data_IF_335206453241
#
_entry.id   IF_335206453241
#
_cell.length_a   1.000
_cell.length_b   1.000
_cell.length_c   1.000
_cell.angle_alpha   90.00
_cell.angle_beta   90.00
_cell.angle_gamma   90.00
#
_symmetry.space_group_name_H-M   'P 1'
#
loop_
_entity.id
_entity.type
_entity.pdbx_description
1 polymer ?
#
# COMPACT_ATOMS: atom_id res chain seq x y z
N UNK A 1 -17.99 101.68 -53.37
CA UNK A 1 -19.08 100.52 -52.16
C UNK A 1 -18.63 99.45 -52.19
N UNK A 2 -18.21 98.91 -50.83
CA UNK A 2 -17.27 97.97 -50.33
C UNK A 2 -18.45 96.61 -50.08
N UNK A 3 -18.16 95.46 -50.32
CA UNK A 3 -18.63 94.48 -49.52
C UNK A 3 -18.65 93.22 -50.31
N UNK A 4 -18.13 91.67 -50.11
CA UNK A 4 -17.00 91.15 -49.22
C UNK A 4 -16.37 90.47 -49.43
N UNK A 5 -15.09 89.41 -49.88
CA UNK A 5 -15.18 88.48 -50.72
C UNK A 5 -15.35 87.61 -49.07
N UNK A 6 -16.36 86.01 -49.84
CA UNK A 6 -16.97 85.14 -48.87
C UNK A 6 -15.71 84.16 -48.07
N UNK A 7 -15.63 84.72 -47.03
CA UNK A 7 -14.40 83.90 -46.74
C UNK A 7 -14.80 81.93 -46.41
N UNK A 8 -14.27 81.46 -46.93
CA UNK A 8 -15.11 79.95 -46.86
C UNK A 8 -13.52 79.26 -45.77
N UNK A 9 -14.20 79.23 -44.37
CA UNK A 9 -13.27 78.59 -43.71
C UNK A 9 -12.83 77.13 -44.05
N UNK A 10 -11.32 77.37 -44.39
CA UNK A 10 -10.87 76.19 -44.64
C UNK A 10 -10.65 74.77 -43.72
N UNK A 11 -11.68 73.97 -43.49
CA UNK A 11 -11.69 72.89 -42.18
C UNK A 11 -10.13 72.03 -42.59
N UNK A 12 -9.56 71.70 -42.14
CA UNK A 12 -8.57 71.27 -42.12
C UNK A 12 -9.20 69.93 -41.46
N UNK A 13 -8.35 68.72 -41.92
CA UNK A 13 -8.78 67.26 -41.58
C UNK A 13 -8.36 67.02 -39.94
N UNK A 14 -10.04 67.18 -39.37
CA UNK A 14 -9.13 66.42 -37.88
C UNK A 14 -8.85 65.04 -37.24
N UNK A 15 -7.97 65.25 -37.09
CA UNK A 15 -7.02 64.22 -37.05
C UNK A 15 -7.28 63.35 -35.68
N UNK A 16 -8.04 62.11 -35.83
CA UNK A 16 -8.18 61.78 -35.25
C UNK A 16 -7.22 60.17 -34.13
N UNK A 17 -7.20 60.51 -33.38
CA UNK A 17 -5.99 59.66 -32.60
C UNK A 17 -6.18 58.36 -32.71
N UNK A 18 -5.97 57.39 -33.07
CA UNK A 18 -6.30 55.58 -33.08
C UNK A 18 -6.09 55.32 -31.23
N UNK A 19 -7.45 54.92 -31.00
CA UNK A 19 -7.11 54.31 -29.75
C UNK A 19 -6.01 53.01 -29.39
N UNK A 20 -5.69 53.19 -28.53
CA UNK A 20 -4.78 52.65 -28.14
C UNK A 20 -5.32 50.74 -27.73
N UNK A 21 -5.87 50.07 -28.42
CA UNK A 21 -6.35 48.69 -28.01
C UNK A 21 -4.88 48.33 -27.15
N UNK A 22 -5.22 47.58 -26.22
CA UNK A 22 -4.63 46.69 -25.15
C UNK A 22 -4.36 45.41 -25.88
N UNK A 23 -3.07 45.05 -26.58
CA UNK A 23 -3.41 43.30 -26.88
C UNK A 23 -4.04 42.53 -25.89
N UNK A 24 -4.96 41.59 -26.28
CA UNK A 24 -4.98 40.61 -25.35
C UNK A 24 -4.46 39.68 -24.84
N UNK A 25 -4.72 39.28 -23.52
CA UNK A 25 -3.37 38.93 -22.60
C UNK A 25 -3.66 37.70 -23.39
N UNK A 26 -2.26 37.09 -24.07
CA UNK A 26 -2.12 35.37 -24.51
C UNK A 26 -2.41 34.72 -23.06
N UNK A 27 -3.30 33.81 -23.49
CA UNK A 27 -3.77 32.67 -22.68
C UNK A 27 -2.16 32.16 -22.77
N UNK A 28 -1.86 31.11 -21.08
CA UNK A 28 -0.95 30.17 -21.03
C UNK A 28 -0.74 29.37 -22.30
N UNK A 29 0.01 29.02 -22.79
CA UNK A 29 0.08 27.78 -23.71
C UNK A 29 0.55 26.97 -22.86
N UNK A 30 -0.12 25.97 -22.44
CA UNK A 30 0.76 24.82 -22.06
C UNK A 30 1.27 24.09 -22.92
N UNK A 31 2.86 23.53 -22.70
CA UNK A 31 3.69 23.23 -23.80
C UNK A 31 3.54 21.52 -24.09
N UNK A 32 3.86 21.26 -25.22
CA UNK A 32 3.54 19.89 -24.74
C UNK A 32 4.41 19.18 -24.27
N UNK A 33 5.32 19.68 -23.91
CA UNK A 33 6.63 18.61 -23.05
C UNK A 33 5.94 18.47 -21.34
N UNK A 34 4.66 19.27 -20.95
CA UNK A 34 4.19 19.97 -19.77
C UNK A 34 3.19 18.34 -19.37
N UNK A 35 2.84 18.19 -20.91
CA UNK A 35 1.27 17.01 -20.90
C UNK A 35 2.08 16.31 -20.66
N UNK A 36 3.27 15.91 -21.73
CA UNK A 36 4.17 14.57 -21.58
C UNK A 36 4.76 14.06 -20.03
N UNK A 37 4.81 15.14 -19.53
CA UNK A 37 5.55 14.72 -17.85
C UNK A 37 4.17 14.79 -16.87
N UNK A 38 3.15 15.27 -17.66
CA UNK A 38 2.29 15.15 -16.73
C UNK A 38 1.80 13.43 -16.55
N UNK A 39 1.42 13.33 -17.64
CA UNK A 39 1.16 11.69 -18.47
C UNK A 39 2.02 10.75 -17.90
N UNK A 40 3.66 11.01 -17.44
CA UNK A 40 4.57 9.82 -16.76
C UNK A 40 4.52 9.87 -15.66
N UNK A 41 3.96 11.16 -14.94
CA UNK A 41 3.69 11.20 -13.31
C UNK A 41 2.58 10.40 -13.33
N UNK A 42 1.61 10.64 -13.86
CA UNK A 42 -0.04 9.91 -13.50
C UNK A 42 0.68 8.59 -13.69
N UNK A 43 1.67 7.88 -14.60
CA UNK A 43 1.86 6.18 -14.71
C UNK A 43 2.23 6.42 -13.64
N UNK A 44 3.49 6.56 -13.16
CA UNK A 44 4.26 6.55 -11.89
C UNK A 44 3.94 6.48 -10.87
N UNK A 45 3.00 7.08 -10.64
CA UNK A 45 2.21 7.54 -8.92
C UNK A 45 0.90 6.22 -8.97
N UNK A 46 0.34 6.02 -9.91
CA UNK A 46 -0.06 4.29 -9.79
C UNK A 46 0.94 3.18 -9.79
N UNK A 47 1.91 3.02 -10.52
CA UNK A 47 2.81 2.21 -10.10
C UNK A 47 3.27 2.14 -8.90
N UNK A 48 3.72 3.71 -8.06
CA UNK A 48 3.95 3.09 -6.68
C UNK A 48 2.31 3.50 -5.93
N UNK A 49 1.19 3.54 -6.05
CA UNK A 49 0.42 2.90 -5.33
C UNK A 49 0.22 1.58 -5.40
N UNK A 50 -0.16 0.87 -6.68
CA UNK A 50 0.08 -0.75 -6.88
C UNK A 50 1.70 -1.47 -6.11
N UNK A 51 2.14 -0.46 -5.81
CA UNK A 51 3.43 -1.22 -5.02
C UNK A 51 3.25 -1.45 -4.11
N UNK A 52 2.74 -0.07 -2.94
CA UNK A 52 2.56 -0.01 -1.52
C UNK A 52 0.98 -1.18 -1.48
N UNK A 53 0.06 -0.86 -2.28
CA UNK A 53 -1.38 -1.99 -2.22
C UNK A 53 -0.25 -3.37 -1.91
N UNK A 54 0.47 -3.91 -2.79
CA UNK A 54 1.32 -5.07 -2.78
C UNK A 54 2.20 -5.54 -1.65
N UNK A 55 2.68 -4.65 -1.30
CA UNK A 55 3.50 -4.64 0.05
C UNK A 55 2.62 -4.66 0.86
N UNK A 56 1.40 -3.80 1.47
CA UNK A 56 0.26 -3.82 2.36
C UNK A 56 -0.14 -5.21 2.33
N UNK A 57 -0.35 -5.96 1.72
CA UNK A 57 -1.05 -7.37 1.27
C UNK A 57 0.52 -8.22 1.79
N UNK A 58 1.50 -8.15 1.73
CA UNK A 58 2.40 -8.84 1.91
C UNK A 58 3.33 -8.96 3.05
N UNK A 59 3.22 -7.72 3.70
CA UNK A 59 3.58 -7.06 5.36
C UNK A 59 2.54 -7.57 6.22
N UNK A 60 1.30 -7.72 5.67
CA UNK A 60 -0.08 -8.40 6.83
C UNK A 60 0.70 -8.83 7.60
N UNK A 61 0.98 -9.42 9.19
CA UNK A 61 1.60 -9.77 9.56
C UNK A 61 0.34 -11.30 9.58
N UNK A 62 0.64 -12.77 9.22
CA UNK A 62 -0.12 -13.86 9.15
C UNK A 62 -1.12 -13.23 10.24
N UNK A 63 -2.64 -13.78 10.35
CA UNK A 63 -3.25 -14.06 11.53
C UNK A 63 -2.53 -14.34 12.44
N UNK A 64 -2.60 -13.93 13.79
CA UNK A 64 -1.78 -14.59 14.79
C UNK A 64 -2.90 -15.85 14.96
N UNK A 65 -1.97 -16.92 14.78
CA UNK A 65 -2.34 -18.21 15.03
C UNK A 65 -3.82 -18.67 15.77
N UNK A 66 -4.56 -18.79 15.01
CA UNK A 66 -6.03 -18.80 15.72
C UNK A 66 -6.04 -19.78 17.44
N UNK A 67 -5.15 -19.62 18.08
CA UNK A 67 -5.49 -20.43 19.19
C UNK A 67 -6.74 -20.35 19.35
N UNK A 68 -7.32 -21.58 18.82
CA UNK A 68 -8.83 -21.63 19.55
C UNK A 68 -8.59 -21.65 20.87
N UNK A 69 -9.21 -21.25 21.04
CA UNK A 69 -9.29 -20.33 22.82
C UNK A 69 -9.15 -21.81 23.35
N UNK A 70 -8.41 -22.00 23.95
CA UNK A 70 -7.76 -23.85 24.26
C UNK A 70 -9.47 -23.79 25.46
N UNK A 71 -10.21 -24.12 25.67
CA UNK A 71 -11.31 -24.47 25.92
C UNK A 71 -10.65 -25.20 27.35
N UNK A 72 -10.77 -24.61 28.51
CA UNK A 72 -10.10 -24.68 30.04
C UNK A 72 -10.72 -26.25 30.33
N UNK A 73 -10.49 -27.26 29.26
CA UNK A 73 -10.25 -28.35 29.57
C UNK A 73 -9.14 -28.69 29.99
N UNK A 74 -9.43 -29.24 31.75
CA UNK A 74 -7.44 -29.82 32.30
C UNK A 74 -7.01 -30.28 31.25
N UNK A 75 -6.44 -29.71 31.09
CA UNK A 75 -4.97 -30.34 30.36
C UNK A 75 -4.51 -31.52 30.97
N UNK A 76 -4.90 -32.56 30.04
CA UNK A 76 -4.82 -34.75 30.63
C UNK A 76 -3.32 -34.62 30.47
N UNK A 77 -2.06 -34.62 31.42
CA UNK A 77 -0.95 -34.52 30.61
C UNK A 77 -0.59 -35.73 29.89
N UNK A 78 -0.30 -35.92 28.67
CA UNK A 78 -0.08 -36.79 27.74
C UNK A 78 1.21 -37.19 27.84
N UNK A 79 1.56 -38.63 28.21
CA UNK A 79 3.18 -39.18 28.13
C UNK A 79 3.36 -39.73 27.12
N UNK A 80 4.20 -39.00 26.52
CA UNK A 80 5.26 -39.47 25.45
C UNK A 80 6.16 -40.64 25.70
N UNK A 81 5.91 -41.60 24.56
CA UNK A 81 6.83 -43.09 25.10
C UNK A 81 7.81 -42.76 24.21
N UNK A 82 9.02 -42.84 24.20
CA UNK A 82 10.15 -42.31 22.60
C UNK A 82 10.53 -43.95 22.79
N UNK A 83 11.05 -44.33 21.36
CA UNK A 83 11.13 -45.93 21.22
C UNK A 83 12.64 -46.21 21.56
N UNK A 84 13.86 -45.22 22.45
CA UNK A 84 14.54 -45.85 23.23
C UNK A 84 14.18 -45.74 24.74
N UNK A 85 12.80 -46.14 25.08
CA UNK A 85 12.23 -46.61 26.43
C UNK A 85 12.53 -45.60 27.11
N UNK A 86 12.22 -44.15 27.40
CA UNK A 86 12.51 -42.79 27.50
C UNK A 86 10.95 -42.81 27.69
N UNK A 87 10.59 -42.13 28.75
CA UNK A 87 8.81 -40.88 28.52
C UNK A 87 8.73 -39.81 29.27
N UNK A 88 7.82 -39.35 28.80
CA UNK A 88 8.22 -37.59 29.25
C UNK A 88 6.86 -37.77 29.37
N UNK A 89 6.33 -36.83 30.20
CA UNK A 89 5.10 -36.22 30.48
C UNK A 89 4.98 -34.99 29.76
N UNK A 90 4.12 -34.42 28.73
CA UNK A 90 3.70 -32.96 28.02
C UNK A 90 2.39 -32.64 28.62
N UNK A 91 1.96 -31.39 28.87
CA UNK A 91 1.36 -30.64 28.64
C UNK A 91 0.80 -29.95 27.61
N UNK A 92 1.10 -29.64 26.72
CA UNK A 92 1.32 -28.31 25.72
C UNK A 92 2.45 -29.37 24.52
N UNK A 93 1.36 -29.30 23.31
CA UNK A 93 2.23 -29.59 22.51
C UNK A 93 1.35 -29.66 21.02
N UNK A 94 2.06 -29.45 20.02
CA UNK A 94 1.70 -29.60 18.67
C UNK A 94 2.25 -30.38 17.79
N UNK A 95 1.14 -31.21 17.02
CA UNK A 95 1.79 -32.20 15.88
C UNK A 95 1.63 -30.99 14.22
N UNK A 96 3.45 -31.25 14.03
CA UNK A 96 2.96 -30.33 12.35
C UNK A 96 3.79 -31.38 11.64
N UNK A 97 2.86 -31.64 10.59
CA UNK A 97 3.72 -32.79 9.68
C UNK A 97 4.37 -33.92 10.11
N UNK A 98 5.41 -34.56 10.27
CA UNK A 98 5.77 -35.70 10.94
C UNK A 98 6.72 -35.07 12.11
N UNK A 99 5.77 -34.14 13.17
CA UNK A 99 7.33 -33.46 14.26
C UNK A 99 6.10 -33.18 15.27
N UNK A 100 6.53 -33.66 16.38
CA UNK A 100 5.74 -33.12 16.98
C UNK A 100 6.57 -31.99 18.15
N UNK A 101 6.13 -31.05 18.55
CA UNK A 101 6.12 -29.75 19.14
C UNK A 101 6.01 -29.78 20.69
N UNK A 102 6.64 -30.01 21.42
CA UNK A 102 6.59 -29.35 22.73
C UNK A 102 6.81 -28.13 23.46
N UNK A 103 5.68 -27.67 23.66
CA UNK A 103 5.81 -25.85 24.16
C UNK A 103 5.90 -25.25 25.22
N UNK A 104 7.05 -25.23 25.90
CA UNK A 104 6.91 -25.41 27.27
C UNK A 104 7.11 -23.53 27.35
N UNK A 105 7.52 -22.93 29.05
CA UNK A 105 6.99 -21.74 29.27
C UNK A 105 8.23 -20.68 28.61
N UNK A 106 9.34 -21.80 28.57
CA UNK A 106 10.97 -21.11 28.11
C UNK A 106 11.24 -21.32 26.55
N UNK A 107 10.52 -22.32 26.22
CA UNK A 107 11.14 -23.29 24.69
C UNK A 107 10.10 -24.04 24.34
N UNK A 108 10.01 -24.22 23.06
CA UNK A 108 9.27 -25.25 21.75
C UNK A 108 10.65 -26.11 21.67
N UNK A 109 10.40 -27.26 22.38
CA UNK A 109 11.43 -28.90 21.55
C UNK A 109 10.69 -29.28 20.68
N UNK A 110 11.54 -29.53 19.90
CA UNK A 110 11.10 -30.42 18.17
C UNK A 110 11.84 -31.53 18.52
N UNK A 111 10.40 -32.45 18.26
CA UNK A 111 10.91 -33.99 18.64
C UNK A 111 10.04 -34.79 17.29
N UNK A 112 11.13 -35.68 16.44
CA UNK A 112 10.22 -36.20 15.03
C UNK A 112 9.46 -37.29 15.83
N UNK A 113 8.48 -37.54 14.95
CA UNK A 113 7.34 -38.45 15.45
C UNK A 113 8.27 -39.94 14.98
N UNK A 114 9.09 -40.07 14.37
CA UNK A 114 9.71 -41.38 13.61
C UNK A 114 10.12 -41.60 15.23
N UNK A 115 10.97 -40.92 16.16
CA UNK A 115 11.42 -41.41 17.18
C UNK A 115 10.26 -41.89 18.09
N UNK A 116 8.88 -41.28 18.28
CA UNK A 116 8.00 -41.35 19.21
C UNK A 116 7.37 -42.51 18.74
N UNK A 117 7.53 -44.06 20.01
CA UNK A 117 6.68 -45.16 20.00
C UNK A 117 4.74 -44.91 19.84
N UNK A 118 4.14 -44.56 18.77
CA UNK A 118 2.81 -44.15 18.72
C UNK A 118 1.78 -45.13 19.42
N UNK A 119 2.40 -46.39 19.18
CA UNK A 119 1.40 -48.00 19.93
C UNK A 119 1.46 -47.75 21.31
N UNK A 120 2.55 -47.47 21.66
CA UNK A 120 2.69 -47.04 23.53
C UNK A 120 2.18 -46.22 23.58
N UNK A 121 2.03 -45.02 22.93
CA UNK A 121 1.42 -43.35 23.51
C UNK A 121 0.02 -43.33 23.47
N UNK A 122 -0.98 -44.17 22.48
CA UNK A 122 -2.23 -44.60 22.60
C UNK A 122 -2.96 -44.52 24.42
N UNK A 123 -3.50 -44.25 24.49
CA UNK A 123 -4.76 -44.63 25.51
C UNK A 123 -6.24 -43.93 25.37
#
# INVERSE_FOLDING_TARGET
MFAEPGYSPYTGPVYSEPAYASPPASAPAVSQREIDLAYQVGRLSGEIEQLRQQQNLSSSPPPPPQTQAATDRPRIPTVLVFRDGHRIEIQNYAIVGQTLWVVDEKAANKISIADVDLDATQN
#
